data_IF_529219693399
#
_entry.id   IF_529219693399
#
_cell.length_a   1.000
_cell.length_b   1.000
_cell.length_c   1.000
_cell.angle_alpha   90.00
_cell.angle_beta   90.00
_cell.angle_gamma   90.00
#
_symmetry.space_group_name_H-M   'P 1'
#
loop_
_entity.id
_entity.type
_entity.pdbx_description
1 polymer ?
#
# COMPACT_ATOMS: atom_id res chain seq x y z
N UNK A 1 -25.89 15.97 -0.44
CA UNK A 1 -25.93 14.95 -1.21
C UNK A 1 -24.78 14.41 -1.47
N UNK A 2 -23.84 14.14 -1.07
CA UNK A 2 -23.04 13.33 -1.99
C UNK A 2 -22.67 11.90 -2.47
N UNK A 3 -23.29 11.51 -4.08
CA UNK A 3 -23.18 9.90 -4.47
C UNK A 3 -21.51 9.46 -4.96
N UNK A 4 -20.44 9.26 -4.20
CA UNK A 4 -19.24 8.95 -4.52
C UNK A 4 -19.19 7.74 -6.02
N UNK A 5 -19.61 8.02 -6.92
CA UNK A 5 -19.20 7.01 -8.02
C UNK A 5 -18.07 5.90 -7.69
N UNK A 6 -18.05 4.99 -7.29
CA UNK A 6 -16.33 4.15 -7.09
C UNK A 6 -15.99 3.87 -8.09
N UNK A 7 -15.39 4.83 -8.61
CA UNK A 7 -14.63 4.51 -10.01
C UNK A 7 -13.67 3.93 -9.28
N UNK A 8 -13.13 2.58 -10.25
CA UNK A 8 -11.71 1.63 -9.89
C UNK A 8 -11.43 1.06 -11.20
N UNK A 9 -10.33 0.04 -10.65
CA UNK A 9 -9.83 -0.78 -12.56
C UNK A 9 -10.24 -1.89 -12.11
N UNK A 10 -10.71 -2.84 -13.32
CA UNK A 10 -11.44 -3.66 -12.90
C UNK A 10 -11.27 -4.80 -14.08
N UNK A 11 -11.24 -6.39 -13.75
CA UNK A 11 -10.91 -6.94 -15.09
C UNK A 11 -11.78 -6.66 -16.27
N UNK A 12 -11.59 -7.12 -17.64
CA UNK A 12 -12.58 -6.93 -18.38
C UNK A 12 -14.18 -8.03 -17.83
N UNK A 13 -15.43 -8.22 -18.51
CA UNK A 13 -15.87 -9.37 -18.70
C UNK A 13 -15.32 -10.21 -19.14
N UNK A 14 -15.79 -11.72 -18.51
CA UNK A 14 -15.44 -12.79 -19.28
C UNK A 14 -13.57 -13.02 -19.01
N UNK A 15 -13.22 -11.97 -18.41
CA UNK A 15 -11.50 -12.29 -18.14
C UNK A 15 -11.39 -12.60 -16.76
N UNK A 16 -10.56 -13.81 -16.60
CA UNK A 16 -10.31 -13.82 -15.31
C UNK A 16 -8.95 -13.64 -14.81
N UNK A 17 -8.20 -13.18 -15.29
CA UNK A 17 -6.72 -12.28 -14.75
C UNK A 17 -6.37 -11.15 -15.90
N UNK A 18 -5.34 -10.54 -15.43
CA UNK A 18 -5.17 -9.30 -16.61
C UNK A 18 -3.92 -8.55 -15.66
N UNK A 19 -3.09 -8.05 -16.40
CA UNK A 19 -2.14 -6.86 -15.59
C UNK A 19 -2.30 -5.44 -16.40
N UNK A 20 -2.46 -4.50 -14.71
CA UNK A 20 -2.29 -3.15 -15.12
C UNK A 20 -1.18 -2.92 -15.08
N UNK A 21 -0.37 -2.31 -16.21
CA UNK A 21 0.93 -1.44 -15.78
C UNK A 21 1.04 0.09 -15.33
N UNK A 22 1.44 1.18 -14.88
CA UNK A 22 1.29 2.14 -15.11
C UNK A 22 2.47 2.85 -16.27
N UNK A 23 2.79 3.82 -16.64
CA UNK A 23 3.82 4.24 -17.50
C UNK A 23 4.98 4.52 -15.95
N UNK A 24 6.05 4.76 -16.56
CA UNK A 24 6.75 5.69 -15.86
C UNK A 24 6.90 6.98 -14.96
N UNK A 25 6.65 7.04 -13.56
CA UNK A 25 6.24 8.03 -12.85
C UNK A 25 7.52 9.10 -12.67
N UNK A 26 7.60 10.35 -12.89
CA UNK A 26 8.73 10.73 -12.33
C UNK A 26 8.50 11.44 -10.71
N UNK A 27 9.43 11.10 -10.21
CA UNK A 27 9.29 11.50 -8.57
C UNK A 27 9.63 12.79 -8.78
N UNK A 28 9.30 13.87 -8.49
CA UNK A 28 10.03 15.53 -7.75
C UNK A 28 11.12 15.40 -7.34
N UNK A 29 11.76 14.67 -5.93
CA UNK A 29 12.98 14.23 -5.41
C UNK A 29 13.45 12.96 -5.15
N UNK A 30 14.42 12.89 -5.50
CA UNK A 30 14.91 11.67 -5.87
C UNK A 30 14.76 10.52 -4.02
N UNK A 31 15.00 9.73 -4.38
CA UNK A 31 14.37 8.82 -3.33
C UNK A 31 14.90 7.64 -2.80
N UNK A 32 15.71 6.83 -1.78
CA UNK A 32 16.27 5.82 -1.37
C UNK A 32 15.30 5.15 -0.69
N UNK A 33 14.54 5.47 0.03
CA UNK A 33 13.45 4.73 0.67
C UNK A 33 11.90 4.74 0.11
N UNK A 34 11.25 3.63 -0.25
CA UNK A 34 9.82 3.88 -0.23
C UNK A 34 8.75 3.10 -0.06
N UNK A 35 7.54 3.28 0.39
CA UNK A 35 6.10 2.39 1.11
C UNK A 35 5.15 2.53 -0.28
N UNK A 36 5.01 1.37 -0.87
CA UNK A 36 3.74 1.35 -1.64
C UNK A 36 3.27 1.11 -0.65
N UNK A 37 1.63 2.24 -1.60
CA UNK A 37 0.46 1.12 -0.41
C UNK A 37 -0.96 1.28 -1.44
N UNK A 38 -1.80 0.09 -1.26
CA UNK A 38 -3.10 0.10 -2.28
C UNK A 38 -4.21 0.14 -1.61
N UNK A 39 -5.26 0.18 -2.42
CA UNK A 39 -6.58 -0.10 -1.68
C UNK A 39 -7.40 -1.07 -3.03
N UNK A 40 -7.36 -2.15 -2.59
CA UNK A 40 -8.17 -3.07 -3.75
C UNK A 40 -9.50 -3.46 -2.78
N UNK A 41 -10.91 -3.46 -3.40
CA UNK A 41 -12.25 -3.77 -3.22
C UNK A 41 -12.57 -5.32 -3.44
N UNK A 42 -12.76 -5.93 -3.04
CA UNK A 42 -12.65 -7.49 -2.73
C UNK A 42 -14.26 -8.08 -2.27
N UNK A 43 -15.17 -8.29 -3.04
CA UNK A 43 -15.82 -8.62 -2.63
C UNK A 43 -16.01 -10.44 -1.94
N UNK A 44 -15.10 -11.44 -2.09
CA UNK A 44 -14.71 -12.81 -1.10
C UNK A 44 -13.50 -13.02 -1.43
N UNK A 45 -13.13 -14.20 -0.80
CA UNK A 45 -12.06 -15.05 -0.77
C UNK A 45 -11.10 -15.48 -1.79
N UNK A 46 -12.19 -15.55 -3.32
CA UNK A 46 -11.69 -16.37 -4.13
C UNK A 46 -11.26 -15.19 -5.32
N UNK A 47 -10.48 -14.07 -4.88
CA UNK A 47 -9.97 -13.43 -5.50
C UNK A 47 -8.39 -13.66 -5.43
N UNK A 48 -7.35 -12.88 -6.17
CA UNK A 48 -6.33 -12.98 -5.80
C UNK A 48 -5.82 -11.01 -6.79
N UNK A 49 -4.70 -10.39 -6.03
CA UNK A 49 -3.79 -9.65 -6.79
C UNK A 49 -2.38 -9.59 -5.97
N UNK A 50 -1.65 -8.99 -7.50
CA UNK A 50 -0.35 -8.97 -6.66
C UNK A 50 0.16 -7.48 -6.77
N UNK A 51 0.41 -6.41 -6.30
CA UNK A 51 1.01 -5.52 -6.69
C UNK A 51 2.33 -5.73 -6.40
N UNK A 52 3.09 -4.70 -8.06
CA UNK A 52 4.70 -4.82 -7.79
C UNK A 52 5.20 -3.55 -8.38
N UNK A 53 6.51 -3.06 -7.96
CA UNK A 53 7.00 -1.74 -8.06
C UNK A 53 7.98 -2.06 -8.57
N UNK A 54 8.53 -1.20 -9.56
CA UNK A 54 10.03 -1.28 -10.01
C UNK A 54 10.34 0.32 -10.13
N UNK A 55 11.32 0.36 -9.68
CA UNK A 55 11.84 1.79 -9.71
C UNK A 55 13.62 2.10 -10.53
N UNK A 56 13.31 3.07 -11.07
CA UNK A 56 14.33 3.83 -12.51
C UNK A 56 15.83 4.66 -11.35
N UNK A 57 17.24 4.26 -10.73
CA UNK A 57 17.95 5.16 -10.30
C UNK A 57 18.40 6.31 -11.25
N UNK A 58 19.09 6.96 -10.42
CA UNK A 58 19.34 8.38 -11.15
C UNK A 58 20.42 8.03 -12.28
N UNK A 59 21.00 6.66 -12.53
CA UNK A 59 22.00 6.49 -14.05
C UNK A 59 21.05 5.65 -15.02
N UNK A 60 19.76 5.69 -15.22
CA UNK A 60 18.86 5.34 -16.00
C UNK A 60 18.40 3.49 -15.54
N UNK A 61 18.97 3.35 -14.78
CA UNK A 61 18.61 1.66 -14.72
C UNK A 61 17.61 1.19 -14.20
N UNK A 62 17.23 0.51 -14.42
CA UNK A 62 15.69 -0.19 -13.47
C UNK A 62 15.97 -1.41 -13.14
N UNK A 63 15.36 -1.53 -11.36
CA UNK A 63 14.93 -2.61 -10.89
C UNK A 63 14.39 -3.74 -11.93
N UNK A 64 14.49 -5.19 -11.48
CA UNK A 64 13.62 -5.64 -11.51
C UNK A 64 11.90 -5.39 -11.04
N UNK A 65 11.15 -5.85 -11.40
CA UNK A 65 9.97 -5.94 -10.34
C UNK A 65 9.77 -7.17 -9.12
N UNK A 66 9.42 -5.87 -8.17
CA UNK A 66 9.68 -6.91 -7.07
C UNK A 66 7.88 -6.74 -6.04
N UNK A 67 7.55 -7.66 -5.67
CA UNK A 67 6.29 -7.60 -4.93
C UNK A 67 6.71 -8.36 -3.63
N UNK A 68 5.67 -7.59 -2.54
CA UNK A 68 5.41 -8.03 -1.11
C UNK A 68 5.44 -9.91 -0.41
N UNK A 69 4.74 -10.68 -1.85
CA UNK A 69 4.59 -11.76 -1.85
C UNK A 69 5.89 -12.82 -1.75
N UNK A 70 6.61 -12.34 -2.59
CA UNK A 70 7.95 -13.03 -3.63
C UNK A 70 9.27 -12.24 -2.88
N UNK A 71 9.42 -12.48 -1.29
CA UNK A 71 10.65 -11.73 -0.51
C UNK A 71 11.66 -12.49 -0.84
N UNK A 72 11.94 -14.30 -1.56
CA UNK A 72 12.95 -14.63 -2.19
C UNK A 72 13.31 -14.31 -3.23
N UNK A 73 12.75 -13.25 -4.09
CA UNK A 73 12.91 -13.04 -5.60
C UNK A 73 14.35 -11.57 -5.38
N UNK A 74 14.38 -10.88 -4.10
CA UNK A 74 15.39 -9.92 -3.89
C UNK A 74 17.06 -10.31 -4.29
N UNK A 75 17.75 -10.12 -5.63
CA UNK A 75 18.98 -10.45 -5.39
C UNK A 75 19.88 -9.75 -4.65
N UNK A 76 20.43 -10.97 -3.95
CA UNK A 76 21.22 -11.09 -2.73
C UNK A 76 22.64 -10.36 -3.74
N UNK A 77 22.95 -9.01 -2.97
CA UNK A 77 24.25 -8.47 -3.13
C UNK A 77 23.94 -7.25 -3.89
N UNK A 78 23.58 -6.15 -3.00
CA UNK A 78 23.75 -4.66 -3.42
C UNK A 78 22.04 -4.03 -3.90
N UNK A 79 21.90 -3.09 -2.69
CA UNK A 79 21.20 -1.38 -2.25
C UNK A 79 19.94 -2.15 -2.64
N UNK A 80 19.20 -3.43 -2.61
CA UNK A 80 17.92 -3.06 -2.01
C UNK A 80 17.37 -4.32 -1.12
N UNK A 81 16.66 -3.48 0.21
CA UNK A 81 16.43 -4.23 1.20
C UNK A 81 14.74 -3.86 1.02
N UNK A 82 14.10 -5.03 0.95
CA UNK A 82 13.14 -4.85 1.44
C UNK A 82 12.31 -5.80 3.07
N UNK A 83 12.71 -4.51 3.84
CA UNK A 83 12.16 -4.26 5.03
C UNK A 83 10.72 -3.93 5.73
N UNK A 84 9.99 -4.95 5.86
CA UNK A 84 8.43 -4.89 6.30
C UNK A 84 8.28 -3.44 5.81
N UNK A 85 7.59 -4.09 4.52
CA UNK A 85 6.70 -3.04 3.51
C UNK A 85 7.50 -1.64 2.97
N UNK A 86 8.96 -1.61 3.15
CA UNK A 86 9.52 -0.39 2.81
C UNK A 86 11.02 -0.92 1.76
N UNK A 87 10.80 -0.70 0.61
CA UNK A 87 11.74 -0.34 -0.61
C UNK A 87 12.81 0.40 0.66
N UNK A 88 14.15 -0.06 0.68
CA UNK A 88 15.57 1.15 0.85
C UNK A 88 16.64 0.16 -0.24
N UNK A 89 17.24 1.45 -0.54
CA UNK A 89 18.31 1.66 -1.33
C UNK A 89 19.58 2.46 -0.89
N UNK A 90 20.84 2.40 -0.85
CA UNK A 90 21.66 2.84 -0.78
C UNK A 90 22.16 3.69 -2.55
N UNK A 91 21.23 3.55 -3.28
CA UNK A 91 21.30 4.23 -4.67
C UNK A 91 20.01 5.30 -4.47
N UNK A 92 20.30 6.10 -5.29
CA UNK A 92 19.26 7.35 -5.80
C UNK A 92 18.30 7.14 -6.76
N UNK A 93 16.55 7.02 -6.45
CA UNK A 93 15.77 6.57 -7.68
C UNK A 93 14.91 7.88 -7.82
N UNK A 94 14.57 8.15 -9.15
CA UNK A 94 14.16 8.84 -9.53
C UNK A 94 12.51 8.94 -10.14
N UNK A 95 12.64 7.45 -10.45
CA UNK A 95 11.33 7.07 -11.73
C UNK A 95 10.90 6.31 -10.19
N UNK A 96 9.47 5.30 -10.49
CA UNK A 96 8.89 4.37 -10.59
C UNK A 96 7.46 4.12 -11.39
N UNK A 97 7.69 2.68 -11.01
CA UNK A 97 6.41 2.61 -11.70
C UNK A 97 5.79 0.96 -10.95
N UNK A 98 4.18 0.72 -11.04
CA UNK A 98 3.69 0.17 -10.39
C UNK A 98 3.08 -0.76 -11.74
N UNK A 99 2.92 -2.24 -11.75
CA UNK A 99 2.30 -3.54 -12.09
C UNK A 99 0.93 -4.01 -10.75
N UNK A 100 0.30 -4.05 -10.98
CA UNK A 100 -1.36 -4.98 -10.37
C UNK A 100 -1.85 -5.94 -11.23
N UNK A 101 -1.60 -6.76 -10.72
CA UNK A 101 -2.19 -8.55 -11.39
C UNK A 101 -3.48 -8.51 -10.49
N UNK A 102 -4.49 -8.63 -11.27
CA UNK A 102 -6.17 -8.89 -10.98
C UNK A 102 -6.28 -10.69 -11.08
N UNK A 103 -6.87 -11.10 -10.41
CA UNK A 103 -7.40 -12.49 -10.90
C UNK A 103 -8.65 -12.52 -9.82
N UNK A 104 -9.37 -13.56 -10.88
CA UNK A 104 -10.93 -14.14 -9.99
C UNK A 104 -10.66 -15.99 -10.32
N UNK A 105 -11.01 -16.16 -9.80
CA UNK A 105 -11.57 -18.17 -9.91
C UNK A 105 -12.35 -18.56 -10.58
N UNK A 106 -13.48 -17.88 -10.74
CA UNK A 106 -14.22 -18.04 -12.22
C UNK A 106 -15.00 -16.77 -13.09
N UNK A 107 -15.79 -16.85 -14.06
CA UNK A 107 -16.06 -15.72 -14.34
C UNK A 107 -17.59 -15.11 -14.18
N UNK A 108 -18.50 -16.30 -13.51
CA UNK A 108 -19.30 -15.19 -12.52
C UNK A 108 -19.07 -14.61 -11.24
N UNK A 109 -18.04 -14.80 -10.80
CA UNK A 109 -17.90 -14.16 -9.60
C UNK A 109 -17.24 -12.29 -10.61
N UNK A 110 -17.61 -11.06 -9.58
CA UNK A 110 -17.15 -10.14 -9.54
C UNK A 110 -15.59 -9.75 -9.63
N UNK A 111 -15.51 -8.93 -10.42
CA UNK A 111 -13.75 -8.57 -10.63
C UNK A 111 -13.52 -8.06 -9.37
N UNK A 112 -11.93 -8.24 -8.58
CA UNK A 112 -11.76 -7.42 -7.71
C UNK A 112 -11.30 -5.91 -8.37
N UNK A 113 -11.72 -4.49 -7.32
CA UNK A 113 -11.54 -3.79 -8.01
C UNK A 113 -10.61 -2.93 -7.54
N UNK A 114 -9.25 -2.03 -7.78
CA UNK A 114 -7.97 -1.38 -7.69
C UNK A 114 -8.59 -0.10 -7.20
N UNK A 115 -8.99 0.56 -6.18
CA UNK A 115 -9.13 2.10 -6.44
C UNK A 115 -8.45 2.85 -5.99
N UNK A 116 -6.90 2.38 -5.55
CA UNK A 116 -6.11 3.80 -5.62
C UNK A 116 -4.31 2.95 -5.43
N UNK A 117 -3.51 3.29 -5.61
CA UNK A 117 -2.21 3.33 -5.95
C UNK A 117 -1.29 4.55 -5.54
N UNK A 118 -0.42 4.36 -4.22
CA UNK A 118 0.07 5.01 -3.44
C UNK A 118 1.56 5.08 -3.68
N UNK A 119 2.47 6.19 -3.17
CA UNK A 119 4.06 5.63 -3.27
C UNK A 119 4.27 6.97 -1.44
N UNK A 120 4.67 6.11 -0.77
CA UNK A 120 5.28 7.59 0.31
C UNK A 120 6.96 7.23 0.34
N UNK A 121 7.77 8.48 -0.04
CA UNK A 121 8.99 7.95 -0.15
C UNK A 121 9.85 9.07 0.57
N UNK A 122 11.14 8.75 0.52
CA UNK A 122 12.31 9.31 1.19
C UNK A 122 13.32 9.20 0.68
N UNK A 123 14.47 10.19 1.01
CA UNK A 123 16.30 10.54 1.04
C UNK A 123 16.47 10.15 2.39
N UNK A 124 16.31 8.96 3.25
CA UNK A 124 16.93 9.03 4.65
C UNK A 124 17.49 7.95 4.24
N UNK A 125 19.14 7.71 4.58
CA UNK A 125 20.39 6.94 4.43
C UNK A 125 20.58 6.31 6.15
N UNK A 126 20.21 5.13 6.46
CA UNK A 126 19.85 4.75 7.78
C UNK A 126 19.28 5.21 8.31
N UNK A 127 19.44 5.67 9.68
CA UNK A 127 17.91 6.53 10.36
C UNK A 127 18.20 7.91 10.53
N UNK A 128 19.56 8.49 9.51
CA UNK A 128 20.14 9.88 9.44
C UNK A 128 18.73 10.38 8.23
N UNK A 129 18.10 11.40 7.99
CA UNK A 129 16.40 11.93 7.59
C UNK A 129 16.76 13.61 7.71
N UNK A 130 17.02 13.86 6.13
CA UNK A 130 16.99 15.35 6.29
C UNK A 130 15.28 15.69 6.45
N UNK A 131 15.14 15.33 7.38
CA UNK A 131 13.58 16.17 7.98
C UNK A 131 13.58 17.48 7.44
N UNK A 132 12.82 18.37 6.70
CA UNK A 132 12.41 19.60 7.05
C UNK A 132 12.36 20.53 7.94
N UNK A 133 13.20 21.25 8.65
CA UNK A 133 12.82 21.81 9.86
C UNK A 133 11.60 22.36 9.88
N UNK A 134 10.57 22.30 9.11
CA UNK A 134 9.11 23.24 9.05
C UNK A 134 8.78 22.27 10.86
N UNK A 135 8.46 24.06 11.11
CA UNK A 135 8.07 24.20 12.53
C UNK A 135 6.90 23.13 12.68
N UNK A 136 6.43 21.99 13.04
CA UNK A 136 5.46 21.04 13.06
C UNK A 136 4.25 22.34 13.40
N UNK A 137 3.13 22.28 12.28
CA UNK A 137 1.95 22.99 12.61
C UNK A 137 1.34 22.73 13.67
N UNK A 138 0.76 23.12 15.18
CA UNK A 138 0.13 22.82 16.45
C UNK A 138 -0.83 22.25 16.06
N UNK A 139 -1.02 20.72 15.79
CA UNK A 139 -2.29 19.92 16.12
C UNK A 139 -2.48 19.88 17.50
N UNK A 140 -3.33 19.79 17.85
CA UNK A 140 -4.26 19.49 19.02
C UNK A 140 -4.06 17.91 19.30
N UNK A 141 -3.35 16.99 20.02
CA UNK A 141 -3.02 15.94 20.55
C UNK A 141 -3.82 15.16 20.55
N UNK A 142 -4.58 14.29 19.53
CA UNK A 142 -5.93 13.69 20.49
C UNK A 142 -5.69 12.78 21.24
N UNK A 143 -6.15 12.53 22.18
CA UNK A 143 -6.45 11.92 23.29
C UNK A 143 -6.97 10.57 23.03
N UNK A 144 -6.02 9.68 23.07
CA UNK A 144 -6.92 7.89 22.61
C UNK A 144 -6.38 6.99 23.86
N UNK A 145 -6.97 6.11 23.97
CA UNK A 145 -7.27 5.08 25.10
C UNK A 145 -6.02 4.40 24.40
N UNK A 146 -5.06 3.91 25.35
CA UNK A 146 -4.17 2.93 24.84
C UNK A 146 -4.68 1.70 25.13
N UNK A 147 -3.95 1.11 24.15
CA UNK A 147 -4.63 -0.77 23.88
C UNK A 147 -3.54 -1.35 23.39
N UNK A 148 -2.93 -2.28 24.32
CA UNK A 148 -1.69 -4.06 24.23
C UNK A 148 -2.10 -4.37 23.26
N UNK A 149 -1.94 -4.35 22.01
CA UNK A 149 -2.61 -5.48 20.81
C UNK A 149 -2.01 -7.06 21.50
N UNK A 150 -1.01 -7.11 22.08
CA UNK A 150 -0.75 -8.75 22.21
C UNK A 150 -1.68 -9.25 23.32
N UNK A 151 -2.22 -8.04 24.27
CA UNK A 151 -3.45 -8.89 25.03
C UNK A 151 -4.28 -9.10 24.35
N UNK A 152 -5.17 -8.70 23.42
CA UNK A 152 -6.54 -8.67 22.65
C UNK A 152 -6.83 -10.02 22.26
N UNK A 153 -5.65 -10.91 21.84
CA UNK A 153 -5.64 -12.62 21.01
C UNK A 153 -4.63 -12.69 21.13
N UNK A 154 -4.40 -13.85 21.50
CA UNK A 154 -2.89 -14.70 21.45
C UNK A 154 -2.36 -15.59 19.85
N UNK A 155 -3.49 -15.64 19.20
CA UNK A 155 -3.34 -16.44 17.77
C UNK A 155 -3.25 -14.89 16.71
N UNK A 156 -3.69 -13.94 17.43
CA UNK A 156 -4.02 -12.48 15.96
C UNK A 156 -3.08 -11.49 16.68
N UNK A 157 -2.87 -11.08 17.74
CA UNK A 157 -2.38 -10.09 18.56
C UNK A 157 -1.21 -9.45 18.22
N UNK A 158 -0.48 -10.60 17.62
CA UNK A 158 1.02 -10.10 16.81
C UNK A 158 0.76 -9.51 15.54
N UNK A 159 -0.70 -9.46 15.17
CA UNK A 159 -0.80 -9.28 13.51
C UNK A 159 -1.54 -8.01 13.79
N UNK A 160 -1.91 -7.66 14.11
CA UNK A 160 -3.12 -6.65 14.31
C UNK A 160 -2.49 -4.99 14.76
N UNK A 161 -1.92 -4.49 14.43
CA UNK A 161 -0.84 -3.40 14.90
C UNK A 161 -1.87 -2.12 14.50
N UNK A 162 -1.86 -2.23 13.14
CA UNK A 162 -2.60 -1.26 12.44
C UNK A 162 -3.96 -1.25 12.92
N UNK A 163 -4.72 -2.31 13.36
CA UNK A 163 -6.45 -2.18 12.96
C UNK A 163 -6.61 -1.86 15.27
N UNK A 164 -5.46 -2.23 15.76
CA UNK A 164 -5.24 -1.43 16.94
C UNK A 164 -4.95 0.05 17.15
N UNK A 165 -4.22 0.35 16.40
CA UNK A 165 -4.11 1.96 16.18
C UNK A 165 -5.28 2.68 15.98
N UNK A 166 -6.45 2.03 14.24
CA UNK A 166 -7.38 2.70 14.42
C UNK A 166 -8.42 2.77 15.42
N UNK A 167 -8.27 1.89 15.79
CA UNK A 167 -9.57 1.67 16.75
C UNK A 167 -8.82 2.59 17.94
N UNK A 168 -8.13 2.75 18.52
CA UNK A 168 -7.78 3.52 19.16
C UNK A 168 -7.74 5.75 19.31
N UNK A 169 -7.41 5.25 17.76
CA UNK A 169 -7.91 6.97 17.10
C UNK A 169 -9.45 7.35 17.41
N UNK A 170 -10.07 6.22 16.49
CA UNK A 170 -11.46 6.19 16.43
C UNK A 170 -12.22 6.47 18.39
N UNK A 171 -11.76 5.74 18.91
CA UNK A 171 -12.26 5.62 20.40
C UNK A 171 -11.93 7.01 21.01
N UNK A 172 -10.60 7.65 20.51
CA UNK A 172 -10.47 8.55 21.08
C UNK A 172 -11.39 10.02 20.44
N UNK A 173 -11.96 10.07 18.73
CA UNK A 173 -12.84 10.71 18.68
C UNK A 173 -14.42 10.36 19.24
N UNK A 174 -14.17 9.47 19.89
CA UNK A 174 -16.01 9.08 20.37
C UNK A 174 -16.53 7.76 19.70
N UNK A 175 -16.32 6.99 19.30
CA UNK A 175 -16.17 5.80 18.58
C UNK A 175 -15.63 5.21 19.00
N UNK A 176 -16.43 3.72 20.13
CA UNK A 176 -15.90 2.65 21.01
C UNK A 176 -16.44 1.54 19.31
N UNK A 177 -15.04 1.53 19.05
CA UNK A 177 -15.61 0.48 17.57
C UNK A 177 -13.93 -0.16 18.31
N UNK A 178 -14.21 -1.92 18.57
CA UNK A 178 -13.31 -2.90 18.65
C UNK A 178 -12.25 -2.84 18.28
N UNK A 179 -10.84 -3.24 18.61
CA UNK A 179 -9.89 -3.66 17.35
C UNK A 179 -9.88 -4.52 16.74
N UNK A 180 -10.69 -6.15 17.25
CA UNK A 180 -10.90 -7.31 16.35
C UNK A 180 -12.13 -7.32 15.50
N UNK A 181 -12.92 -6.20 15.55
CA UNK A 181 -14.13 -5.75 14.55
C UNK A 181 -13.23 -4.58 13.53
N UNK A 182 -12.56 -3.78 13.39
CA UNK A 182 -11.36 -3.53 12.75
C UNK A 182 -10.72 -4.31 11.99
N UNK A 183 -10.22 -5.32 12.58
CA UNK A 183 -9.08 -6.80 12.33
C UNK A 183 -9.76 -7.43 11.24
N UNK A 184 -11.09 -7.41 11.47
CA UNK A 184 -11.81 -8.81 10.73
C UNK A 184 -12.24 -7.90 9.20
N UNK A 185 -12.32 -6.58 9.47
CA UNK A 185 -12.85 -5.70 8.63
C UNK A 185 -11.07 -5.55 7.65
N UNK A 186 -10.17 -5.63 8.20
CA UNK A 186 -8.96 -5.44 7.60
C UNK A 186 -8.10 -6.83 7.30
N UNK A 187 -8.99 -7.93 7.05
CA UNK A 187 -8.57 -9.05 7.15
C UNK A 187 -8.28 -9.32 5.72
N UNK A 188 -7.13 -9.90 5.23
CA UNK A 188 -6.24 -10.44 4.05
C UNK A 188 -6.14 -11.86 3.78
N UNK A 189 -7.06 -12.80 3.40
CA UNK A 189 -6.59 -14.05 3.46
C UNK A 189 -6.01 -14.63 2.68
N UNK A 190 -5.24 -13.96 1.46
CA UNK A 190 -3.78 -14.27 0.72
C UNK A 190 -2.73 -14.11 1.37
N UNK A 191 -2.77 -12.61 1.72
CA UNK A 191 -1.89 -12.16 2.53
C UNK A 191 -1.31 -12.83 4.17
N UNK A 192 -2.34 -13.21 4.89
CA UNK A 192 -2.52 -13.15 5.96
C UNK A 192 -2.45 -12.20 6.59
N UNK A 193 -2.65 -10.77 6.41
CA UNK A 193 -2.29 -9.60 6.86
C UNK A 193 -3.62 -9.41 7.60
N UNK A 194 -3.47 -8.00 8.62
CA UNK A 194 -4.45 -6.99 8.90
C UNK A 194 -4.25 -5.75 8.78
N UNK A 195 -4.73 -5.10 7.55
CA UNK A 195 -3.80 -4.07 7.30
C UNK A 195 -5.17 -2.69 7.22
N UNK A 196 -5.58 -1.85 7.84
CA UNK A 196 -6.35 -0.53 7.68
C UNK A 196 -5.74 0.65 7.26
N UNK A 197 -5.92 0.68 5.62
CA UNK A 197 -5.37 1.40 4.76
C UNK A 197 -5.94 3.03 5.53
N UNK A 198 -5.72 3.43 6.09
CA UNK A 198 -6.05 5.19 6.33
C UNK A 198 -6.15 5.79 5.03
N UNK A 199 -6.93 6.13 4.73
CA UNK A 199 -7.77 7.24 3.32
C UNK A 199 -7.13 8.31 3.22
N UNK A 200 -6.20 9.34 4.09
CA UNK A 200 -6.38 10.36 4.03
C UNK A 200 -4.91 11.28 3.55
N UNK A 201 -3.91 10.43 3.91
CA UNK A 201 -2.36 11.17 4.05
C UNK A 201 -1.58 10.61 2.79
N UNK A 202 -1.74 10.22 1.65
CA UNK A 202 -1.08 9.40 0.35
C UNK A 202 -1.20 10.37 -0.69
N UNK A 203 -0.30 11.12 -0.83
CA UNK A 203 -0.10 11.48 -2.68
C UNK A 203 -0.80 10.35 -3.63
N UNK A 204 -2.28 10.36 -4.53
CA UNK A 204 -2.29 9.99 -5.57
C UNK A 204 -1.11 9.96 -6.39
N UNK A 205 -0.88 8.69 -7.01
CA UNK A 205 -0.22 8.36 -8.20
C UNK A 205 -1.22 9.03 -9.05
N UNK A 206 -1.50 9.64 -9.83
CA UNK A 206 -3.08 10.55 -10.56
C UNK A 206 -2.62 10.27 -12.35
N UNK A 207 -3.22 8.74 -12.64
CA UNK A 207 -3.36 8.49 -13.81
C UNK A 207 -4.21 9.48 -15.11
N UNK A 208 -3.45 10.19 -16.11
CA UNK A 208 -4.42 10.19 -17.23
C UNK A 208 -4.13 9.02 -17.72
N UNK A 209 -5.43 8.38 -18.00
CA UNK A 209 -5.30 6.81 -19.44
C UNK A 209 -5.11 7.72 -21.03
N UNK A 210 -3.93 7.98 -21.22
CA UNK A 210 -3.97 8.37 -22.48
C UNK A 210 -4.58 6.76 -23.36
N UNK A 211 -5.52 6.99 -24.24
CA UNK A 211 -5.86 6.13 -24.92
C UNK A 211 -4.90 5.96 -26.41
N UNK A 212 -3.74 5.03 -26.49
CA UNK A 212 -3.19 4.85 -27.19
C UNK A 212 -2.92 3.18 -27.68
N UNK A 213 -3.65 2.61 -28.28
CA UNK A 213 -3.87 1.12 -29.18
C UNK A 213 -3.19 1.85 -30.27
N UNK A 214 -2.08 0.63 -30.74
CA UNK A 214 -1.54 0.27 -32.05
C UNK A 214 -1.47 -1.14 -31.94
#
# INVERSE_FOLDING_TARGET
MLKSRPSGITLCPGILSGWLATPPVDIRKPFRRAIPSWNILQADSAHSFEVEISACNTHGKWTPWFSNRKKEDLPQGDALLWEIDQFRSDDLFRQVRFRVHLSRAIHSRTSPRLTSLYLTWNDCKGDECPIPRSKPRPVSPVQVPFIHQHELDPLVGGHICSPASVSMVLQGMGHGIDPMDVAQLAFHSDYQIYEAGLRRFMQPVSMALGAGWS
#
